data_IF_641067071493
#
_entry.id   IF_641067071493
#
_cell.length_a   1.000
_cell.length_b   1.000
_cell.length_c   1.000
_cell.angle_alpha   90.00
_cell.angle_beta   90.00
_cell.angle_gamma   90.00
#
_symmetry.space_group_name_H-M   'P 1'
#
loop_
_entity.id
_entity.type
_entity.pdbx_description
1 polymer ?
#
# COMPACT_ATOMS: atom_id res chain seq x y z
N UNK A 1 -14.23 110.21 -35.41
CA UNK A 1 -14.21 109.36 -34.12
C UNK A 1 -13.28 110.02 -33.28
N UNK A 2 -13.40 110.86 -32.06
CA UNK A 2 -12.11 111.46 -31.11
C UNK A 2 -11.97 110.18 -30.68
N UNK A 3 -10.87 109.67 -30.43
CA UNK A 3 -10.24 108.13 -29.95
C UNK A 3 -9.96 108.60 -28.13
N UNK A 4 -10.87 107.73 -27.54
CA UNK A 4 -10.60 107.67 -26.33
C UNK A 4 -9.28 107.41 -25.54
N UNK A 5 -8.66 108.59 -25.39
CA UNK A 5 -7.56 108.17 -24.47
C UNK A 5 -7.11 107.26 -23.28
N UNK A 6 -6.46 106.23 -23.08
CA UNK A 6 -6.30 105.30 -21.92
C UNK A 6 -5.58 106.03 -21.36
N UNK A 7 -5.72 106.10 -20.11
CA UNK A 7 -4.96 106.42 -18.71
C UNK A 7 -4.45 105.54 -18.01
N UNK A 8 -2.78 105.58 -17.65
CA UNK A 8 -1.92 104.35 -16.80
C UNK A 8 -2.90 104.21 -15.44
N UNK A 9 -3.18 103.22 -15.25
CA UNK A 9 -3.54 102.70 -13.55
C UNK A 9 -3.41 103.76 -12.82
N UNK A 10 -1.98 103.63 -12.49
CA UNK A 10 -1.28 104.40 -11.20
C UNK A 10 -0.53 105.62 -10.98
N UNK A 11 -0.46 105.82 -12.49
CA UNK A 11 0.20 107.33 -12.77
C UNK A 11 -0.91 108.28 -12.84
N UNK A 12 -2.05 107.96 -13.69
CA UNK A 12 -3.32 108.75 -14.06
C UNK A 12 -2.89 109.19 -15.47
N UNK A 13 -1.55 109.02 -16.10
CA UNK A 13 -1.09 110.14 -17.16
C UNK A 13 -1.62 109.20 -18.66
N UNK A 14 -1.42 109.82 -19.75
CA UNK A 14 -2.47 108.93 -20.63
C UNK A 14 -0.78 107.94 -21.28
N UNK A 15 -1.58 107.13 -21.85
CA UNK A 15 -0.19 105.90 -22.51
C UNK A 15 -0.13 106.19 -24.03
N UNK A 16 1.07 106.79 -23.99
CA UNK A 16 1.44 106.98 -25.31
C UNK A 16 2.41 105.55 -25.94
N UNK A 17 2.69 105.84 -27.22
CA UNK A 17 3.63 104.86 -27.86
C UNK A 17 4.70 104.39 -26.77
N UNK A 18 4.80 104.27 -26.20
CA UNK A 18 5.83 103.80 -24.97
C UNK A 18 5.99 101.86 -24.36
N UNK A 19 5.06 101.62 -25.05
CA UNK A 19 4.64 100.15 -24.28
C UNK A 19 3.67 100.46 -23.47
N UNK A 20 2.84 99.69 -23.43
CA UNK A 20 2.02 99.37 -21.69
C UNK A 20 1.22 98.07 -21.70
N UNK A 21 1.11 97.67 -20.61
CA UNK A 21 0.79 96.44 -20.06
C UNK A 21 -0.58 95.90 -19.18
N UNK A 22 -1.73 95.54 -19.52
CA UNK A 22 -2.54 95.32 -18.89
C UNK A 22 -2.91 94.51 -17.40
N UNK A 23 -3.33 94.19 -16.55
CA UNK A 23 -3.38 93.83 -15.21
C UNK A 23 -4.31 92.70 -15.67
N UNK A 24 -4.42 91.59 -15.75
CA UNK A 24 -5.46 90.22 -15.82
C UNK A 24 -6.00 89.99 -14.28
N UNK A 25 -5.65 90.80 -13.34
CA UNK A 25 -7.00 90.49 -12.47
C UNK A 25 -7.68 92.17 -12.31
N UNK A 26 -7.05 93.25 -12.24
CA UNK A 26 -7.72 94.43 -12.26
C UNK A 26 -8.73 95.15 -13.76
N UNK A 27 -7.64 94.47 -14.96
CA UNK A 27 -8.10 95.25 -16.11
C UNK A 27 -7.44 96.34 -16.58
N UNK A 28 -6.81 97.20 -15.51
CA UNK A 28 -6.11 98.23 -15.88
C UNK A 28 -5.22 98.28 -16.20
N UNK A 29 -4.57 99.32 -17.67
CA UNK A 29 -3.41 99.68 -18.39
C UNK A 29 -2.72 100.09 -17.90
N UNK A 30 -1.31 99.81 -17.36
CA UNK A 30 -0.22 100.49 -16.74
C UNK A 30 1.19 100.92 -17.84
N UNK A 31 2.07 101.75 -17.62
CA UNK A 31 2.94 102.15 -18.59
C UNK A 31 3.83 100.91 -17.67
N UNK A 32 5.05 100.18 -18.59
CA UNK A 32 5.65 99.94 -18.32
C UNK A 32 6.60 100.07 -16.75
N UNK A 33 6.54 101.25 -16.90
CA UNK A 33 7.34 102.06 -15.83
C UNK A 33 7.12 101.93 -14.53
N UNK A 34 5.35 102.01 -14.98
CA UNK A 34 4.48 102.12 -13.66
C UNK A 34 4.10 100.50 -13.03
N UNK A 35 4.61 99.77 -13.94
CA UNK A 35 4.38 98.20 -13.84
C UNK A 35 5.76 97.59 -12.97
N UNK A 36 7.09 98.81 -13.10
CA UNK A 36 8.05 98.23 -12.47
C UNK A 36 8.80 97.25 -13.72
N UNK A 37 8.59 97.15 -15.25
CA UNK A 37 8.76 95.88 -15.68
C UNK A 37 9.95 96.65 -17.10
N UNK A 38 10.83 95.74 -17.38
CA UNK A 38 11.59 96.35 -18.67
C UNK A 38 11.03 95.75 -19.55
N UNK A 39 10.99 96.64 -20.87
CA UNK A 39 10.26 96.52 -22.08
C UNK A 39 11.07 95.37 -23.00
N UNK A 40 11.84 94.69 -22.00
CA UNK A 40 12.72 92.66 -22.54
C UNK A 40 11.57 92.14 -21.95
N UNK A 41 11.29 92.29 -21.07
CA UNK A 41 10.40 91.90 -20.58
C UNK A 41 8.87 91.55 -21.10
N UNK A 42 8.09 92.57 -20.87
CA UNK A 42 6.81 92.20 -22.05
C UNK A 42 6.95 92.29 -23.20
N UNK A 43 8.48 92.21 -24.34
CA UNK A 43 8.79 91.49 -25.52
C UNK A 43 8.55 90.20 -25.17
N UNK A 44 8.99 89.62 -24.13
CA UNK A 44 9.01 87.93 -23.82
C UNK A 44 7.46 87.48 -23.31
N UNK A 45 6.74 88.52 -23.01
CA UNK A 45 5.72 87.78 -22.71
C UNK A 45 4.53 87.89 -23.78
N UNK A 46 4.43 88.63 -24.33
CA UNK A 46 3.72 88.44 -25.66
C UNK A 46 4.09 87.88 -26.53
N UNK A 47 5.31 86.73 -26.60
CA UNK A 47 5.67 85.24 -27.34
C UNK A 47 5.49 84.46 -26.30
N UNK A 48 5.02 83.91 -24.86
CA UNK A 48 4.33 83.01 -24.54
C UNK A 48 2.99 82.84 -24.45
N UNK A 49 2.04 81.94 -24.77
CA UNK A 49 0.44 81.86 -24.37
C UNK A 49 0.87 81.72 -22.93
N UNK A 50 -0.54 82.13 -22.16
CA UNK A 50 -0.69 81.52 -21.15
C UNK A 50 0.00 82.52 -20.24
N UNK A 51 0.69 83.61 -20.08
CA UNK A 51 1.42 84.38 -18.93
C UNK A 51 0.88 85.46 -18.88
N UNK A 52 0.31 85.67 -17.45
CA UNK A 52 -0.26 86.83 -17.22
C UNK A 52 0.05 87.40 -16.80
N UNK A 53 -0.07 88.86 -16.94
CA UNK A 53 0.29 90.11 -15.83
C UNK A 53 -0.25 90.30 -14.54
N UNK A 54 -0.16 90.20 -13.54
CA UNK A 54 -0.77 90.72 -12.01
C UNK A 54 -0.23 92.24 -11.80
N UNK A 55 -0.35 93.66 -11.72
CA UNK A 55 0.07 94.69 -11.68
C UNK A 55 0.38 94.48 -10.10
N UNK A 56 1.33 95.48 -8.86
CA UNK A 56 2.18 95.24 -7.98
C UNK A 56 0.51 95.17 -6.41
N UNK A 57 -0.35 95.76 -6.92
CA UNK A 57 -1.74 95.86 -6.31
C UNK A 57 -2.32 94.66 -6.19
N UNK A 58 -2.24 93.98 -7.03
CA UNK A 58 -3.40 93.03 -7.85
C UNK A 58 -2.38 91.65 -6.84
N UNK A 59 -0.87 91.66 -6.66
CA UNK A 59 0.51 90.89 -6.61
C UNK A 59 -0.16 90.50 -5.10
N UNK A 60 -0.10 91.32 -4.68
CA UNK A 60 -0.33 92.00 -3.03
C UNK A 60 -1.62 91.64 -2.19
N UNK A 61 -2.89 91.27 -2.85
CA UNK A 61 -3.49 90.84 -2.43
C UNK A 61 -2.98 89.71 -1.53
N UNK A 62 -3.85 89.54 -0.47
CA UNK A 62 -4.08 88.65 0.47
C UNK A 62 -4.40 86.88 0.14
N UNK A 63 -3.77 86.01 -0.63
CA UNK A 63 -4.50 85.24 -1.24
C UNK A 63 -4.93 84.35 0.39
N UNK A 64 -6.54 84.14 0.17
CA UNK A 64 -7.26 83.06 1.35
C UNK A 64 -6.37 82.44 1.50
N UNK A 65 -5.04 82.24 2.22
CA UNK A 65 -4.39 81.07 2.88
C UNK A 65 -5.43 79.75 4.18
N UNK A 66 -6.38 80.36 4.21
CA UNK A 66 -7.38 79.82 5.55
C UNK A 66 -8.26 78.50 4.56
N UNK A 67 -8.77 78.74 3.76
CA UNK A 67 -9.30 77.48 3.41
C UNK A 67 -8.72 76.47 2.92
N UNK A 68 -7.54 76.31 2.38
CA UNK A 68 -6.54 75.40 1.77
C UNK A 68 -6.26 74.52 3.03
N UNK A 69 -5.89 75.48 4.32
CA UNK A 69 -5.63 74.89 5.41
C UNK A 69 -6.61 74.00 5.67
N UNK A 70 -8.11 74.91 6.04
CA UNK A 70 -9.22 73.67 6.27
C UNK A 70 -9.27 72.52 5.74
N UNK A 71 -8.99 72.62 4.11
CA UNK A 71 -9.07 71.08 3.44
C UNK A 71 -8.50 70.86 3.68
N UNK A 72 -6.48 70.91 3.95
CA UNK A 72 -5.53 69.95 4.73
C UNK A 72 -6.11 69.50 5.34
N UNK A 73 -6.93 69.88 6.76
CA UNK A 73 -6.99 69.23 7.81
C UNK A 73 -8.14 68.03 7.66
N UNK A 74 -9.52 68.53 7.02
CA UNK A 74 -10.49 67.54 6.22
C UNK A 74 -9.62 66.31 5.75
N UNK A 75 -8.73 66.58 5.15
CA UNK A 75 -8.20 65.60 4.54
C UNK A 75 -7.49 64.65 5.47
N UNK A 76 -6.69 65.32 6.42
CA UNK A 76 -6.07 64.27 7.77
C UNK A 76 -6.95 63.97 8.46
N UNK A 77 -8.10 64.42 8.65
CA UNK A 77 -9.09 63.51 9.74
C UNK A 77 -9.61 62.42 8.61
N UNK A 78 -10.02 62.34 7.29
CA UNK A 78 -10.17 61.80 6.83
C UNK A 78 -9.67 60.40 6.46
N UNK A 79 -8.17 60.68 6.23
CA UNK A 79 -7.03 59.72 6.20
C UNK A 79 -6.74 58.75 7.37
N UNK A 80 -6.78 59.60 8.69
CA UNK A 80 -7.00 58.78 10.15
C UNK A 80 -8.07 57.97 10.44
N UNK A 81 -9.16 58.19 9.63
CA UNK A 81 -10.43 57.29 9.46
C UNK A 81 -10.40 56.14 8.96
N UNK A 82 -9.97 56.49 7.44
CA UNK A 82 -9.49 55.41 6.88
C UNK A 82 -8.33 54.37 7.39
N UNK A 83 -7.23 54.85 8.01
CA UNK A 83 -6.42 54.39 8.77
C UNK A 83 -6.74 53.53 9.90
N UNK A 84 -7.69 54.15 10.53
CA UNK A 84 -8.61 53.05 11.81
C UNK A 84 -9.34 52.03 10.95
N UNK A 85 -9.73 52.12 10.24
CA UNK A 85 -10.68 51.51 9.02
C UNK A 85 -9.68 50.31 8.96
N UNK A 86 -8.94 50.76 8.53
CA UNK A 86 -7.99 49.58 7.78
C UNK A 86 -6.90 48.66 8.83
N UNK A 87 -7.04 48.97 10.09
CA UNK A 87 -6.10 48.65 11.13
C UNK A 87 -7.51 47.11 11.72
N UNK A 88 -8.49 48.17 11.78
CA UNK A 88 -10.24 47.50 12.52
C UNK A 88 -10.15 46.21 11.27
N UNK A 89 -9.56 46.28 9.90
CA UNK A 89 -10.61 45.07 9.39
C UNK A 89 -9.27 44.53 9.27
N UNK A 90 -8.53 44.39 9.13
CA UNK A 90 -7.13 43.96 9.27
C UNK A 90 -7.16 42.95 10.79
N UNK A 91 -7.12 43.42 11.84
CA UNK A 91 -7.47 42.73 12.94
C UNK A 91 -8.73 41.96 12.68
N UNK A 92 -9.68 42.40 12.06
CA UNK A 92 -10.74 41.31 12.03
C UNK A 92 -10.67 40.25 11.46
N UNK A 93 -9.95 40.17 9.83
CA UNK A 93 -9.06 39.62 8.99
C UNK A 93 -8.48 38.57 9.70
N UNK A 94 -7.68 39.19 10.24
CA UNK A 94 -6.94 37.72 11.37
C UNK A 94 -7.16 36.95 12.20
N UNK A 95 -8.06 37.31 13.13
CA UNK A 95 -9.21 37.40 13.92
C UNK A 95 -10.20 35.68 12.95
N UNK A 96 -10.47 36.14 12.19
CA UNK A 96 -11.22 35.03 11.51
C UNK A 96 -10.53 34.08 10.53
N UNK A 97 -9.16 34.35 9.65
CA UNK A 97 -8.00 33.38 9.48
C UNK A 97 -7.79 32.39 10.76
N UNK A 98 -7.12 33.06 11.98
CA UNK A 98 -7.26 31.92 12.79
C UNK A 98 -7.86 31.49 13.43
N UNK A 99 -9.07 31.68 13.46
CA UNK A 99 -10.50 30.58 14.11
C UNK A 99 -10.43 29.53 12.79
N UNK A 100 -10.36 30.23 11.71
CA UNK A 100 -10.57 29.22 10.34
C UNK A 100 -9.79 28.07 10.88
N UNK A 101 -8.33 28.36 11.03
CA UNK A 101 -7.11 27.58 10.92
C UNK A 101 -7.19 26.69 12.41
N UNK A 102 -7.63 27.15 13.16
CA UNK A 102 -7.66 26.76 15.07
C UNK A 102 -8.73 25.28 14.50
N UNK A 103 -10.16 26.09 13.69
CA UNK A 103 -11.58 25.05 13.56
C UNK A 103 -10.89 23.86 12.55
N UNK A 104 -9.94 24.06 11.50
CA UNK A 104 -9.67 23.02 10.44
C UNK A 104 -8.73 22.08 11.08
N UNK A 105 -7.19 23.09 11.74
CA UNK A 105 -6.73 22.12 12.73
C UNK A 105 -7.37 20.77 13.44
N UNK A 106 -8.28 21.15 14.23
CA UNK A 106 -8.91 20.09 14.93
C UNK A 106 -10.00 19.08 14.47
N UNK A 107 -10.64 19.53 13.57
CA UNK A 107 -11.11 18.88 12.11
C UNK A 107 -10.34 17.62 12.02
N UNK A 108 -8.83 17.94 11.50
CA UNK A 108 -8.32 17.41 10.95
C UNK A 108 -7.83 16.34 11.94
N UNK A 109 -7.27 16.60 13.01
CA UNK A 109 -6.58 15.73 14.52
C UNK A 109 -8.03 14.67 14.45
N UNK A 110 -9.21 15.17 14.29
CA UNK A 110 -10.93 14.53 15.06
C UNK A 110 -10.44 13.12 13.56
N UNK A 111 -10.29 13.96 12.49
CA UNK A 111 -10.29 12.96 11.41
C UNK A 111 -9.26 11.69 11.14
N UNK A 112 -8.18 12.06 11.57
CA UNK A 112 -6.88 11.66 11.85
C UNK A 112 -6.87 10.03 13.37
N UNK A 113 -7.65 10.50 14.00
CA UNK A 113 -7.69 9.60 14.94
C UNK A 113 -9.16 8.72 15.12
N UNK A 114 -9.83 9.12 13.94
CA UNK A 114 -10.82 7.93 13.95
C UNK A 114 -10.39 7.13 12.36
N UNK A 115 -9.64 7.59 11.68
CA UNK A 115 -8.17 6.84 10.60
C UNK A 115 -7.58 5.58 11.62
N UNK A 116 -6.95 6.36 12.31
CA UNK A 116 -5.98 5.50 13.28
C UNK A 116 -6.95 4.43 14.05
N UNK A 117 -8.29 5.16 14.40
CA UNK A 117 -8.90 3.72 15.40
C UNK A 117 -9.30 2.66 14.06
N UNK A 118 -9.84 3.14 12.79
CA UNK A 118 -10.54 2.50 11.78
C UNK A 118 -9.62 1.32 11.20
N UNK A 119 -8.22 1.91 11.38
CA UNK A 119 -6.76 0.84 10.69
C UNK A 119 -6.88 -0.15 11.71
N UNK A 120 -6.81 0.23 12.66
CA UNK A 120 -6.24 -0.11 13.88
C UNK A 120 -7.13 -1.58 14.16
N UNK A 121 -8.90 -1.48 14.19
CA UNK A 121 -9.52 -2.39 14.24
C UNK A 121 -10.00 -3.72 13.15
N UNK A 122 -9.52 -2.82 12.11
CA UNK A 122 -9.15 -3.22 10.62
C UNK A 122 -8.32 -4.56 10.82
N UNK A 123 -6.86 -3.81 10.86
CA UNK A 123 -5.85 -4.93 11.29
C UNK A 123 -6.13 -6.23 11.98
N UNK A 124 -6.80 -5.81 13.28
CA UNK A 124 -7.28 -7.06 14.40
C UNK A 124 -8.40 -7.91 13.80
N UNK A 125 -9.09 -7.81 12.59
CA UNK A 125 -9.91 -7.91 12.41
C UNK A 125 -9.37 -8.97 11.37
N UNK A 126 -8.56 -8.60 10.41
CA UNK A 126 -7.76 -9.39 9.40
C UNK A 126 -7.00 -10.36 9.90
N UNK A 127 -6.27 -10.04 11.01
CA UNK A 127 -5.50 -11.02 11.85
C UNK A 127 -6.14 -12.02 12.61
N UNK A 128 -7.44 -11.99 12.82
CA UNK A 128 -8.38 -12.81 13.51
C UNK A 128 -8.89 -13.93 12.00
N UNK A 129 -9.39 -13.26 10.87
CA UNK A 129 -9.73 -14.02 10.18
C UNK A 129 -8.45 -14.80 9.54
N UNK A 130 -7.11 -14.31 9.59
CA UNK A 130 -6.33 -14.93 8.88
C UNK A 130 -5.97 -16.61 10.12
N UNK A 131 -5.96 -15.85 11.88
CA UNK A 131 -6.12 -17.51 12.62
C UNK A 131 -6.91 -18.44 12.08
N UNK A 132 -8.52 -17.99 12.29
CA UNK A 132 -9.38 -18.75 12.10
C UNK A 132 -9.27 -19.69 10.88
N UNK A 133 -8.85 -18.98 9.37
CA UNK A 133 -8.85 -19.91 8.42
C UNK A 133 -7.58 -20.83 8.27
N UNK A 134 -6.72 -20.08 9.12
CA UNK A 134 -5.50 -20.90 9.48
C UNK A 134 -5.82 -22.65 10.02
N UNK A 135 -6.91 -22.52 11.59
CA UNK A 135 -7.15 -23.75 11.71
C UNK A 135 -8.02 -24.20 11.16
N UNK A 136 -9.13 -23.36 10.33
CA UNK A 136 -9.97 -24.13 9.29
C UNK A 136 -9.02 -25.38 8.64
N UNK A 137 -8.24 -24.31 7.50
CA UNK A 137 -7.33 -25.35 7.08
C UNK A 137 -6.44 -26.83 7.11
N UNK A 138 -5.75 -26.47 8.85
CA UNK A 138 -5.42 -27.93 9.39
C UNK A 138 -6.45 -28.60 9.97
N UNK A 139 -7.38 -28.32 10.22
CA UNK A 139 -8.58 -29.34 10.23
C UNK A 139 -9.19 -30.02 9.58
N UNK A 140 -9.42 -29.27 8.15
CA UNK A 140 -9.42 -29.62 6.82
C UNK A 140 -8.51 -30.97 6.18
N UNK A 141 -7.26 -30.72 6.49
CA UNK A 141 -6.21 -31.42 6.23
C UNK A 141 -6.15 -32.55 6.77
N UNK A 142 -6.59 -32.27 8.45
CA UNK A 142 -6.38 -33.53 9.67
C UNK A 142 -7.53 -34.56 8.54
N UNK A 143 -8.79 -34.39 8.40
CA UNK A 143 -10.07 -34.87 7.72
C UNK A 143 -9.98 -35.54 6.15
N UNK A 144 -9.03 -34.61 5.39
CA UNK A 144 -8.72 -35.12 4.18
C UNK A 144 -8.04 -36.64 4.59
N UNK A 145 -6.58 -35.90 5.15
CA UNK A 145 -6.21 -37.46 5.54
C UNK A 145 -6.79 -39.17 6.21
N UNK A 146 -7.50 -38.77 7.21
CA UNK A 146 -8.34 -39.52 7.76
C UNK A 146 -9.27 -40.47 5.99
N UNK A 147 -9.72 -39.17 5.75
CA UNK A 147 -10.84 -39.98 4.07
C UNK A 147 -9.67 -40.89 3.06
N UNK A 148 -8.17 -39.94 2.98
CA UNK A 148 -7.60 -41.07 2.37
C UNK A 148 -6.61 -42.46 2.86
N UNK A 149 -6.62 -41.93 4.31
CA UNK A 149 -6.40 -43.14 5.38
C UNK A 149 -6.92 -44.45 5.19
N UNK A 150 -8.40 -44.21 5.26
CA UNK A 150 -9.67 -44.95 4.77
C UNK A 150 -10.02 -45.64 3.58
N UNK A 151 -9.66 -44.43 2.32
CA UNK A 151 -9.38 -45.26 1.24
C UNK A 151 -8.86 -46.24 0.92
N UNK A 152 -7.50 -45.80 1.35
CA UNK A 152 -6.32 -46.85 1.04
C UNK A 152 -5.92 -47.48 1.97
N UNK A 153 -7.17 -48.25 2.63
CA UNK A 153 -6.62 -49.30 3.55
C UNK A 153 -6.97 -50.33 3.30
N UNK A 154 -7.64 -50.82 2.18
CA UNK A 154 -7.59 -51.86 1.00
C UNK A 154 -6.14 -52.19 0.03
N UNK A 155 -5.47 -51.13 0.53
CA UNK A 155 -4.25 -51.10 -0.78
C UNK A 155 -2.92 -51.37 -0.73
N UNK A 156 -2.60 -52.14 -1.59
CA UNK A 156 -1.13 -52.26 -1.19
C UNK A 156 -0.06 -51.83 -2.25
N UNK A 157 1.27 -51.83 -2.14
CA UNK A 157 1.91 -51.48 -3.31
C UNK A 157 3.12 -52.38 -3.79
N UNK A 158 2.87 -52.63 -4.40
CA UNK A 158 3.71 -53.84 -4.75
C UNK A 158 5.24 -53.36 -5.91
N UNK A 159 6.59 -53.48 -5.46
CA UNK A 159 7.58 -52.78 -5.58
C UNK A 159 8.26 -54.47 -6.45
N UNK A 160 9.76 -53.80 -7.21
CA UNK A 160 10.32 -54.80 -7.48
C UNK A 160 10.58 -55.92 -9.05
N UNK A 161 9.01 -55.27 -9.51
CA UNK A 161 8.36 -56.36 -10.36
C UNK A 161 8.70 -55.74 -11.93
N UNK A 162 8.79 -56.17 -13.02
CA UNK A 162 9.25 -56.33 -14.43
C UNK A 162 8.46 -55.28 -14.75
N UNK A 163 8.46 -54.74 -15.65
CA UNK A 163 7.50 -53.32 -16.15
C UNK A 163 6.63 -54.27 -17.42
N UNK A 164 7.13 -54.93 -18.05
CA UNK A 164 6.25 -56.09 -19.10
C UNK A 164 5.18 -56.63 -18.66
N UNK A 165 4.64 -56.58 -17.43
CA UNK A 165 3.88 -57.61 -17.07
C UNK A 165 2.59 -57.15 -17.41
N UNK A 166 1.64 -58.23 -18.19
CA UNK A 166 0.66 -58.27 -19.00
C UNK A 166 -0.85 -58.82 -17.98
N UNK A 167 -0.81 -59.51 -17.17
CA UNK A 167 -1.61 -59.72 -16.11
C UNK A 167 -1.07 -59.98 -15.06
N UNK A 168 -1.28 -58.67 -14.27
CA UNK A 168 -1.56 -58.09 -12.74
C UNK A 168 -2.35 -58.97 -12.43
N UNK A 169 -3.77 -59.25 -12.39
CA UNK A 169 -4.57 -59.96 -11.19
C UNK A 169 -4.03 -61.22 -11.24
N UNK A 170 -3.12 -62.02 -12.17
CA UNK A 170 -2.62 -63.35 -11.97
C UNK A 170 -1.57 -63.41 -10.90
N UNK A 171 -0.46 -62.85 -11.34
CA UNK A 171 0.88 -62.28 -9.94
C UNK A 171 -0.20 -61.91 -8.65
N UNK A 172 -1.01 -61.27 -8.44
CA UNK A 172 -1.53 -61.23 -6.60
C UNK A 172 -2.46 -62.29 -6.46
N UNK A 173 -2.83 -63.04 -7.40
CA UNK A 173 -3.78 -64.47 -6.70
C UNK A 173 -2.28 -65.35 -6.52
N UNK A 174 -1.15 -65.37 -7.76
CA UNK A 174 0.05 -65.90 -7.03
C UNK A 174 0.84 -65.82 -5.69
N UNK A 175 0.90 -64.33 -5.67
CA UNK A 175 1.42 -63.75 -4.60
C UNK A 175 0.56 -63.91 -3.12
N UNK A 176 -0.39 -64.14 -3.50
CA UNK A 176 -1.27 -64.61 -1.91
C UNK A 176 -1.21 -65.90 -1.82
N UNK A 177 -1.47 -66.88 -2.85
CA UNK A 177 -0.88 -68.59 -2.95
C UNK A 177 0.03 -68.87 -2.53
N UNK A 178 1.54 -68.18 -2.71
CA UNK A 178 2.46 -68.26 -1.85
C UNK A 178 2.50 -67.72 -0.26
N UNK A 179 1.63 -67.12 0.24
CA UNK A 179 1.19 -66.84 1.67
C UNK A 179 0.54 -67.76 1.99
N UNK A 180 -0.23 -68.44 1.39
CA UNK A 180 -0.96 -69.36 1.84
C UNK A 180 -3.08 -69.01 2.14
N UNK A 181 -2.93 -67.78 1.23
CA UNK A 181 -4.07 -67.24 1.22
C UNK A 181 -4.66 -67.05 0.02
N UNK A 182 -5.73 -68.24 0.29
CA UNK A 182 -6.60 -68.05 -1.11
C UNK A 182 -7.59 -67.34 -1.17
N UNK A 183 -7.70 -66.54 -2.71
CA UNK A 183 -8.00 -65.57 -3.03
C UNK A 183 -8.66 -65.79 -4.48
N UNK A 184 -9.75 -65.38 -5.72
CA UNK A 184 -9.75 -65.27 -6.43
C UNK A 184 -9.46 -63.85 -7.52
N UNK A 185 -9.48 -64.12 -8.47
CA UNK A 185 -9.29 -62.65 -9.16
C UNK A 185 -10.89 -61.88 -8.87
N UNK A 186 -11.76 -62.07 -8.64
CA UNK A 186 -12.71 -61.25 -7.98
C UNK A 186 -12.65 -60.61 -6.36
N UNK A 187 -11.89 -60.98 -5.89
CA UNK A 187 -11.49 -60.56 -4.55
C UNK A 187 -10.76 -59.18 -4.62
N UNK A 188 -9.86 -58.97 -6.19
CA UNK A 188 -9.26 -58.06 -6.55
C UNK A 188 -10.22 -57.06 -7.40
N UNK A 189 -10.23 -55.57 -6.26
CA UNK A 189 -10.90 -54.45 -7.09
C UNK A 189 -10.40 -53.83 -8.44
N UNK A 190 -9.47 -53.66 -8.25
CA UNK A 190 -8.12 -53.18 -9.09
C UNK A 190 -7.23 -52.87 -8.92
N UNK A 191 -6.71 -53.14 -9.84
CA UNK A 191 -5.12 -53.09 -10.25
C UNK A 191 -4.13 -52.46 -11.00
N UNK A 192 -3.53 -52.31 -11.13
CA UNK A 192 -2.75 -51.00 -11.87
C UNK A 192 -1.08 -50.68 -11.72
N UNK A 193 -0.39 -50.56 -12.76
CA UNK A 193 1.07 -49.97 -12.66
C UNK A 193 0.85 -48.25 -12.26
N UNK A 194 1.60 -47.92 -11.15
CA UNK A 194 1.90 -46.23 -10.95
C UNK A 194 3.75 -46.02 -10.95
N UNK A 195 3.81 -45.04 -10.96
CA UNK A 195 5.27 -44.72 -10.74
C UNK A 195 6.05 -44.96 -11.78
N UNK A 196 5.28 -44.51 -12.98
CA UNK A 196 6.06 -45.11 -14.62
C UNK A 196 6.08 -46.47 -14.74
N UNK A 197 5.65 -47.55 -14.41
CA UNK A 197 5.30 -48.51 -14.22
C UNK A 197 6.68 -49.39 -13.15
N UNK A 198 6.88 -48.27 -12.32
CA UNK A 198 8.06 -49.09 -11.24
C UNK A 198 7.25 -49.93 -9.90
N UNK A 199 5.78 -49.30 -10.07
CA UNK A 199 5.52 -50.28 -8.94
C UNK A 199 3.94 -50.42 -9.33
N UNK A 200 3.21 -51.50 -8.58
CA UNK A 200 1.79 -51.95 -8.34
C UNK A 200 1.13 -51.13 -7.85
N UNK A 201 0.11 -50.44 -7.46
CA UNK A 201 -1.39 -50.87 -6.63
C UNK A 201 -1.82 -52.09 -7.02
N UNK A 202 -2.17 -52.59 -5.88
CA UNK A 202 -3.45 -53.46 -5.64
C UNK A 202 -4.35 -53.14 -4.66
N UNK A 203 -5.77 -52.89 -4.80
CA UNK A 203 -6.67 -52.67 -4.23
C UNK A 203 -7.84 -53.90 -4.20
N UNK A 204 -7.76 -54.48 -3.28
CA UNK A 204 -8.95 -55.81 -2.64
C UNK A 204 -9.98 -55.16 -2.04
N UNK A 205 -11.00 -56.18 -2.53
CA UNK A 205 -12.38 -55.64 -1.95
C UNK A 205 -12.53 -55.73 -0.37
N UNK A 206 -11.99 -56.71 0.04
CA UNK A 206 -11.66 -56.64 1.68
C UNK A 206 -10.57 -56.30 2.19
N UNK A 207 -10.59 -55.61 3.41
CA UNK A 207 -9.30 -55.41 3.97
C UNK A 207 -8.44 -56.65 4.76
N UNK A 208 -9.41 -57.33 5.28
CA UNK A 208 -9.12 -58.77 5.72
C UNK A 208 -8.02 -59.76 4.77
N UNK A 209 -8.25 -59.46 3.67
CA UNK A 209 -7.47 -60.02 2.91
C UNK A 209 -5.71 -59.77 3.10
N UNK A 210 -5.80 -58.17 2.51
CA UNK A 210 -4.98 -57.35 2.55
C UNK A 210 -3.86 -57.15 3.96
N UNK A 211 -5.01 -57.24 5.16
CA UNK A 211 -4.09 -57.27 6.82
C UNK A 211 -3.26 -58.64 7.05
N UNK A 212 -4.09 -59.84 6.17
CA UNK A 212 -3.24 -61.45 6.10
C UNK A 212 -2.38 -61.08 5.49
N UNK A 213 -2.41 -60.84 4.20
CA UNK A 213 -1.14 -60.51 3.62
C UNK A 213 0.43 -60.21 3.91
N UNK A 214 -0.08 -58.53 4.23
CA UNK A 214 0.86 -57.57 4.87
C UNK A 214 1.39 -58.14 6.26
N UNK A 215 0.74 -59.04 6.66
CA UNK A 215 0.99 -60.03 8.22
C UNK A 215 1.91 -60.77 7.70
N UNK A 216 1.93 -62.15 6.84
CA UNK A 216 3.23 -63.14 6.87
C UNK A 216 4.21 -62.51 6.01
N UNK A 217 3.74 -61.78 5.06
CA UNK A 217 4.55 -60.66 4.32
C UNK A 217 5.77 -60.20 5.14
N UNK A 218 4.79 -59.49 6.55
CA UNK A 218 6.37 -59.21 7.75
C UNK A 218 6.66 -60.13 8.32
N UNK A 219 6.45 -61.28 8.33
CA UNK A 219 6.81 -62.16 9.20
C UNK A 219 8.36 -63.08 8.53
N UNK A 220 8.03 -63.06 7.09
CA UNK A 220 9.31 -63.95 6.53
C UNK A 220 10.29 -62.83 5.83
N UNK A 221 9.62 -61.79 4.90
CA UNK A 221 10.06 -60.47 4.15
C UNK A 221 11.33 -61.24 3.33
N UNK A 222 10.83 -62.42 2.82
CA UNK A 222 11.73 -62.96 1.78
C UNK A 222 11.26 -63.27 0.61
N UNK A 223 10.63 -62.86 0.06
CA UNK A 223 9.55 -62.70 -2.05
C UNK A 223 10.67 -62.52 -2.44
N UNK A 224 10.77 -62.99 -3.20
CA UNK A 224 11.62 -63.11 -4.50
C UNK A 224 10.80 -63.14 -5.85
N UNK A 225 11.21 -62.60 -6.98
CA UNK A 225 10.95 -62.62 -8.31
C UNK A 225 10.58 -63.89 -8.72
N UNK A 226 11.19 -64.95 -8.30
CA UNK A 226 11.08 -66.42 -8.81
C UNK A 226 10.13 -67.22 -8.23
N UNK A 227 9.89 -66.56 -7.21
CA UNK A 227 8.51 -66.97 -6.26
C UNK A 227 7.52 -66.91 -7.36
N UNK A 228 7.35 -65.83 -8.18
CA UNK A 228 5.70 -65.44 -8.29
C UNK A 228 5.87 -65.12 -10.06
N UNK A 229 6.97 -65.19 -10.80
CA UNK A 229 7.40 -65.94 -12.17
C UNK A 229 8.07 -66.58 -12.39
N UNK A 230 7.78 -67.96 -13.25
CA UNK A 230 8.98 -68.69 -13.54
C UNK A 230 10.09 -67.96 -14.48
N UNK A 231 11.20 -68.20 -13.64
CA UNK A 231 12.88 -67.93 -14.09
C UNK A 231 13.33 -67.37 -12.89
N UNK A 232 15.05 -67.64 -13.30
CA UNK A 232 15.87 -67.84 -12.39
C UNK A 232 16.61 -66.23 -12.07
N UNK A 233 15.58 -65.13 -11.50
CA UNK A 233 15.39 -64.08 -11.26
C UNK A 233 15.99 -64.15 -9.28
N UNK A 234 16.29 -63.72 -8.80
CA UNK A 234 16.57 -63.72 -7.41
C UNK A 234 16.83 -61.79 -6.83
N UNK A 235 15.88 -61.46 -7.64
CA UNK A 235 15.49 -59.94 -7.35
C UNK A 235 14.18 -59.83 -6.17
N UNK A 236 14.70 -59.05 -5.15
CA UNK A 236 13.54 -59.00 -3.89
C UNK A 236 12.15 -57.92 -4.53
N UNK A 237 10.80 -58.39 -3.89
CA UNK A 237 9.69 -57.90 -4.39
C UNK A 237 9.38 -56.90 -2.86
N UNK A 238 8.92 -56.22 -2.98
CA UNK A 238 8.64 -55.84 -2.06
C UNK A 238 7.20 -54.89 -1.43
N UNK A 239 6.48 -55.45 -0.77
CA UNK A 239 4.96 -55.17 -0.53
C UNK A 239 5.30 -53.96 0.41
N UNK A 240 4.17 -52.70 0.49
CA UNK A 240 4.05 -51.78 1.29
C UNK A 240 2.96 -51.14 1.30
N UNK A 241 2.49 -50.66 2.38
CA UNK A 241 1.08 -49.68 2.83
C UNK A 241 1.41 -48.87 1.65
N UNK A 242 -0.25 -48.32 0.57
CA UNK A 242 -0.42 -46.99 0.26
C UNK A 242 -0.48 -46.26 1.61
N UNK A 243 0.53 -45.67 1.57
CA UNK A 243 0.45 -44.40 2.49
C UNK A 243 -0.72 -43.33 2.36
N UNK A 244 -1.42 -42.61 3.58
CA UNK A 244 -2.12 -41.14 2.92
C UNK A 244 -1.09 -40.17 3.06
N UNK A 245 -1.14 -39.47 2.30
CA UNK A 245 -0.27 -38.02 1.95
C UNK A 245 0.25 -37.62 3.43
N UNK A 246 0.09 -37.35 4.35
CA UNK A 246 0.75 -37.26 5.47
C UNK A 246 1.19 -38.14 6.56
N UNK A 247 0.93 -39.40 5.74
CA UNK A 247 2.00 -40.67 6.00
C UNK A 247 3.20 -41.26 5.45
N UNK A 248 2.80 -40.42 4.21
CA UNK A 248 4.15 -40.38 3.15
C UNK A 248 5.43 -39.06 3.77
N UNK A 249 4.44 -38.22 3.76
CA UNK A 249 5.47 -37.10 4.28
C UNK A 249 5.81 -37.30 5.40
N UNK A 250 5.69 -38.30 6.68
CA UNK A 250 5.98 -38.24 7.49
C UNK A 250 7.47 -39.46 7.04
N UNK A 251 6.84 -40.55 6.80
CA UNK A 251 8.08 -41.60 6.11
C UNK A 251 9.14 -40.75 5.29
N UNK A 252 8.96 -39.89 4.44
CA UNK A 252 10.56 -39.23 3.92
C UNK A 252 11.23 -38.21 4.99
N UNK A 253 10.36 -37.48 5.56
CA UNK A 253 10.86 -36.89 6.78
C UNK A 253 12.01 -38.01 7.79
N UNK A 254 11.58 -39.25 8.04
CA UNK A 254 12.18 -39.97 8.76
C UNK A 254 13.31 -40.99 7.66
N UNK A 255 13.19 -40.96 6.86
CA UNK A 255 14.39 -41.39 5.49
C UNK A 255 15.08 -40.50 5.37
N UNK A 256 15.45 -39.34 5.29
CA UNK A 256 16.04 -38.16 5.34
C UNK A 256 16.85 -37.91 7.24
N UNK A 257 15.90 -38.31 8.15
CA UNK A 257 16.89 -38.28 8.92
C UNK A 257 17.70 -39.56 9.42
N UNK A 258 17.14 -40.78 8.86
CA UNK A 258 17.84 -41.86 8.40
C UNK A 258 19.13 -41.57 7.94
N UNK A 259 18.85 -41.16 6.73
CA UNK A 259 20.09 -40.75 5.78
C UNK A 259 21.12 -39.81 6.40
N UNK A 260 21.19 -39.06 7.36
CA UNK A 260 21.54 -38.41 7.71
C UNK A 260 22.46 -38.91 9.14
N UNK A 261 22.09 -39.93 10.01
CA UNK A 261 22.39 -40.40 10.78
C UNK A 261 21.38 -40.03 12.17
N UNK A 262 20.71 -39.22 11.65
CA UNK A 262 20.24 -38.23 13.32
C UNK A 262 19.29 -39.68 13.72
N UNK A 263 18.96 -40.36 13.45
CA UNK A 263 17.76 -41.69 13.89
C UNK A 263 18.71 -43.27 13.49
N UNK A 264 18.48 -44.03 14.38
CA UNK A 264 18.98 -44.91 13.80
C UNK A 264 17.96 -46.37 12.90
N UNK A 265 16.73 -46.28 13.47
CA UNK A 265 15.70 -47.01 12.38
C UNK A 265 14.09 -46.14 13.07
N UNK A 266 13.32 -46.33 12.15
CA UNK A 266 12.20 -45.83 12.42
C UNK A 266 10.54 -46.75 11.92
N UNK A 267 9.66 -46.71 12.83
CA UNK A 267 8.45 -47.32 12.43
C UNK A 267 7.32 -46.73 12.10
N UNK A 268 6.64 -46.58 11.33
CA UNK A 268 5.27 -46.03 11.02
C UNK A 268 3.98 -46.66 11.76
N UNK A 269 3.08 -46.41 11.81
CA UNK A 269 2.05 -46.78 12.49
C UNK A 269 0.94 -45.85 11.35
N UNK A 270 0.30 -46.43 10.09
CA UNK A 270 -0.32 -46.14 9.11
C UNK A 270 -1.94 -46.05 10.08
N UNK A 271 -2.38 -44.95 10.72
CA UNK A 271 -3.44 -44.96 11.74
C UNK A 271 -4.19 -43.74 10.64
N UNK A 272 -5.94 -43.27 11.30
CA UNK A 272 -5.89 -42.23 11.24
C UNK A 272 -5.31 -41.16 11.52
N UNK A 273 -4.75 -40.87 12.45
CA UNK A 273 -3.86 -39.67 12.55
C UNK A 273 -2.38 -40.71 12.89
N UNK A 274 -1.61 -40.79 12.04
CA UNK A 274 0.06 -41.61 11.57
C UNK A 274 0.92 -41.05 12.99
N UNK A 275 1.33 -42.21 13.48
CA UNK A 275 2.37 -42.01 14.25
C UNK A 275 3.99 -42.56 13.89
N UNK A 276 4.72 -42.40 14.36
CA UNK A 276 6.23 -43.13 14.49
C UNK A 276 6.71 -43.24 15.70
N UNK A 277 7.45 -44.25 15.47
CA UNK A 277 8.16 -44.57 16.32
C UNK A 277 9.55 -44.40 15.87
N UNK A 278 10.92 -43.57 16.63
CA UNK A 278 11.86 -43.08 16.03
C UNK A 278 12.81 -44.03 17.11
N UNK A 279 13.90 -44.86 16.64
CA UNK A 279 14.98 -45.33 17.57
C UNK A 279 16.47 -44.36 17.18
N UNK A 280 17.06 -43.79 18.30
CA UNK A 280 18.33 -43.34 18.45
C UNK A 280 19.61 -44.37 18.52
N UNK A 281 20.56 -43.47 18.46
CA UNK A 281 21.72 -44.22 18.37
C UNK A 281 22.39 -45.49 19.66
N UNK A 282 21.60 -44.10 20.53
CA UNK A 282 21.73 -44.44 22.07
C UNK A 282 20.98 -45.37 22.83
N UNK A 283 19.95 -45.83 22.26
CA UNK A 283 19.46 -46.99 21.90
C UNK A 283 18.10 -46.56 22.90
N UNK A 284 17.68 -45.19 22.47
CA UNK A 284 16.36 -44.51 23.20
C UNK A 284 15.56 -44.38 22.23
N UNK A 285 14.16 -44.62 22.25
CA UNK A 285 13.03 -44.67 21.84
C UNK A 285 12.10 -43.32 21.65
N UNK A 286 11.24 -42.62 20.80
CA UNK A 286 10.65 -42.01 21.43
C UNK A 286 8.95 -42.25 20.24
N UNK A 287 8.31 -42.31 20.59
CA UNK A 287 6.33 -42.48 19.54
C UNK A 287 6.05 -40.49 19.31
N UNK A 288 5.92 -40.25 18.34
CA UNK A 288 5.76 -38.61 17.86
C UNK A 288 4.85 -38.71 16.79
N UNK A 289 3.88 -38.16 16.84
CA UNK A 289 2.50 -38.15 15.87
C UNK A 289 3.19 -36.84 15.08
N UNK A 290 2.05 -36.47 13.66
CA UNK A 290 3.26 -35.58 12.37
C UNK A 290 3.39 -34.42 12.86
N UNK A 291 2.66 -33.71 13.51
CA UNK A 291 2.82 -32.65 14.04
C UNK A 291 4.07 -32.29 14.62
N UNK A 292 5.06 -33.16 15.60
CA UNK A 292 5.63 -33.40 16.55
C UNK A 292 7.28 -34.06 15.53
N UNK A 293 6.58 -34.93 15.06
CA UNK A 293 7.94 -35.26 13.46
C UNK A 293 7.89 -33.57 13.03
N UNK A 294 7.02 -33.21 12.50
CA UNK A 294 7.73 -31.95 11.86
C UNK A 294 8.46 -30.58 12.56
N UNK A 295 8.34 -30.76 13.63
CA UNK A 295 9.12 -29.98 14.35
C UNK A 295 10.40 -30.49 14.64
N UNK A 296 10.27 -31.59 15.15
CA UNK A 296 11.58 -32.18 15.24
C UNK A 296 12.90 -31.72 13.66
N UNK A 297 11.98 -31.97 12.66
CA UNK A 297 12.58 -32.06 11.21
C UNK A 297 13.52 -30.62 10.92
N UNK A 298 11.96 -29.72 11.53
CA UNK A 298 12.52 -27.87 11.55
C UNK A 298 13.68 -28.02 12.76
N UNK A 299 13.97 -28.65 13.78
CA UNK A 299 15.06 -28.30 14.42
C UNK A 299 16.45 -28.87 14.05
N UNK A 300 16.33 -30.23 13.65
CA UNK A 300 17.46 -30.44 13.18
C UNK A 300 18.24 -30.12 11.82
N UNK A 301 17.76 -29.02 10.68
CA UNK A 301 17.67 -27.98 9.39
C UNK A 301 18.02 -29.06 8.62
N UNK A 302 17.04 -29.98 8.55
CA UNK A 302 17.06 -30.62 7.08
C UNK A 302 15.67 -30.19 6.05
#
# INVERSE_FOLDING_TARGET
MAGKKVLCGKCKKEIGKGGSVQCDKCTEWLHLRCAEMSELFCSSMSKQSGVYFKCIDCRSAPNNSTDLSQQISQLHIKLDAISNQLTQHKAETENIIETSICNLRAEFTSRLERIEADVVSCYSQVKGLDTSVENKMKEQEAITNVIYHRANRTDIVINGLPTAISNLENIVVDLCSFYGISIDVNDIQHVCFMNKSKSILVKFKRVRIRDNLMAEYHKSRSLKLSDLISGDVHSRVYLNDHFAPMAAKMNFMCKQMLMKKIIKKYKIYNADIPRVTISYEDGSYVTKEYGDCEKLFAEVGV
#
